data_IF_070979885850
#
_entry.id   IF_070979885850
#
_cell.length_a   1.000
_cell.length_b   1.000
_cell.length_c   1.000
_cell.angle_alpha   90.00
_cell.angle_beta   90.00
_cell.angle_gamma   90.00
#
_symmetry.space_group_name_H-M   'P 1'
#
loop_
_entity.id
_entity.type
_entity.pdbx_description
1 polymer ?
#
# COMPACT_ATOMS: atom_id res chain seq x y z
N UNK A 1 0.62 11.25 21.83
CA UNK A 1 1.10 10.76 21.03
C UNK A 1 0.16 11.74 19.19
N UNK A 2 1.01 11.90 18.39
CA UNK A 2 0.49 12.03 17.20
C UNK A 2 -0.01 10.79 17.00
N UNK A 3 -1.27 11.11 15.96
CA UNK A 3 -2.00 10.10 15.07
C UNK A 3 -1.18 9.91 13.90
N UNK A 4 -0.97 8.54 13.69
CA UNK A 4 -0.18 7.53 12.46
C UNK A 4 -0.93 7.49 11.57
N UNK A 5 -0.41 8.01 10.37
CA UNK A 5 -1.41 7.98 9.30
C UNK A 5 -0.55 6.89 7.93
N UNK A 6 -1.89 5.77 7.80
CA UNK A 6 -1.49 4.63 6.65
C UNK A 6 -1.96 4.91 5.66
N UNK A 7 -1.15 4.77 4.35
CA UNK A 7 -2.12 5.14 3.28
C UNK A 7 -2.41 3.30 2.01
N UNK A 8 -3.25 2.97 2.20
CA UNK A 8 -3.77 2.00 1.70
C UNK A 8 -3.87 1.70 -0.20
N UNK A 9 -2.69 0.83 -0.81
CA UNK A 9 -2.93 1.11 -2.05
C UNK A 9 -3.62 -0.07 -2.61
N UNK A 10 -4.80 -0.20 -2.93
CA UNK A 10 -5.14 -1.31 -3.82
C UNK A 10 -4.18 -1.18 -5.45
N UNK A 11 -3.97 -2.56 -6.03
CA UNK A 11 -3.60 -2.42 -7.26
C UNK A 11 -4.45 -2.63 -8.36
N UNK A 12 -5.88 -2.92 -8.18
CA UNK A 12 -6.97 -3.39 -8.52
C UNK A 12 -8.15 -2.09 -8.71
N UNK A 13 -7.95 -1.91 -10.15
CA UNK A 13 -9.34 -0.83 -10.33
C UNK A 13 -11.14 -1.31 -10.85
N UNK A 14 -10.86 -3.15 -10.62
CA UNK A 14 -12.21 -3.48 -10.79
C UNK A 14 -13.11 -3.30 -9.16
N UNK A 15 -14.82 -2.92 -9.47
CA UNK A 15 -15.30 -2.44 -8.67
C UNK A 15 -15.55 -3.91 -7.18
N UNK A 16 -16.02 -4.71 -7.59
CA UNK A 16 -16.09 -5.73 -6.92
C UNK A 16 -14.75 -6.73 -6.76
N UNK A 17 -13.46 -5.94 -5.92
CA UNK A 17 -12.17 -6.43 -5.85
C UNK A 17 -11.74 -6.44 -4.50
N UNK A 18 -11.55 -8.26 -4.67
CA UNK A 18 -10.89 -8.66 -3.17
C UNK A 18 -9.85 -8.33 -2.14
N UNK A 19 -8.92 -7.31 -3.28
CA UNK A 19 -7.97 -6.76 -2.88
C UNK A 19 -8.11 -5.11 -2.39
N UNK A 20 -9.40 -4.61 -3.05
CA UNK A 20 -9.91 -3.44 -2.56
C UNK A 20 -10.97 -3.63 -1.11
N UNK A 21 -11.94 -4.89 -1.03
CA UNK A 21 -12.26 -5.19 0.15
C UNK A 21 -11.14 -5.86 1.17
N UNK A 22 -10.32 -6.29 1.12
CA UNK A 22 -8.98 -6.57 2.12
C UNK A 22 -8.66 -4.76 2.71
N UNK A 23 -8.61 -4.14 1.98
CA UNK A 23 -7.71 -2.73 2.15
C UNK A 23 -8.73 -2.12 3.02
N UNK A 24 -9.64 -2.27 2.38
CA UNK A 24 -11.71 -1.77 3.44
C UNK A 24 -11.62 -1.97 4.42
N UNK A 25 -11.44 -3.32 4.62
CA UNK A 25 -11.32 -4.34 6.07
C UNK A 25 -10.40 -3.51 6.98
N UNK A 26 -9.23 -3.59 6.83
CA UNK A 26 -8.12 -3.11 6.92
C UNK A 26 -8.19 -1.56 7.61
N UNK A 27 -8.77 -0.72 6.76
CA UNK A 27 -9.48 0.87 6.82
C UNK A 27 -10.31 0.82 8.61
N UNK A 28 -11.50 -0.41 8.60
CA UNK A 28 -12.66 -0.50 9.46
C UNK A 28 -11.51 -1.66 10.97
N UNK A 29 -10.67 -1.78 10.87
CA UNK A 29 -9.93 -2.67 11.90
C UNK A 29 -8.24 -1.81 12.47
N UNK A 30 -8.58 -0.23 11.74
CA UNK A 30 -7.52 0.45 11.98
C UNK A 30 -7.43 0.93 13.57
N UNK A 31 -5.86 0.71 14.53
CA UNK A 31 -5.74 0.69 15.86
C UNK A 31 -6.17 2.01 16.38
N UNK A 32 -6.53 2.51 17.55
CA UNK A 32 -6.73 3.73 17.86
C UNK A 32 -5.76 4.15 17.80
N UNK A 33 -5.19 5.26 17.20
CA UNK A 33 -4.29 6.40 17.18
C UNK A 33 -3.85 6.40 15.73
N UNK A 34 -4.37 5.59 14.66
CA UNK A 34 -3.75 5.34 13.41
C UNK A 34 -5.55 5.49 12.49
N UNK A 35 -4.37 6.98 11.84
CA UNK A 35 -5.26 6.90 10.45
C UNK A 35 -5.33 6.42 9.36
N UNK A 36 -6.05 5.43 9.38
CA UNK A 36 -6.23 4.49 7.98
C UNK A 36 -6.96 5.60 6.38
N UNK A 37 -6.23 5.59 5.64
CA UNK A 37 -6.82 6.17 4.46
C UNK A 37 -6.64 5.24 2.98
N UNK A 38 -7.95 4.57 2.98
CA UNK A 38 -7.86 3.54 0.79
C UNK A 38 -7.81 4.89 0.16
N UNK A 39 -6.89 4.57 -0.89
CA UNK A 39 -6.26 5.75 -2.14
C UNK A 39 -7.41 4.79 -3.13
N UNK A 40 -8.17 5.75 -3.63
CA UNK A 40 -9.63 5.38 -4.27
C UNK A 40 -9.09 6.15 -5.61
N UNK A 41 -7.86 6.60 -6.04
CA UNK A 41 -7.47 7.41 -7.50
C UNK A 41 -6.69 6.92 -8.61
N UNK A 42 -6.66 5.49 -8.23
CA UNK A 42 -5.95 4.76 -9.14
C UNK A 42 -6.12 4.56 -10.72
N UNK A 43 -7.20 4.88 -10.45
CA UNK A 43 -7.79 5.01 -12.35
C UNK A 43 -8.04 6.01 -12.80
N UNK A 44 -7.82 6.96 -12.09
CA UNK A 44 -7.73 8.53 -12.87
C UNK A 44 -5.92 8.94 -12.82
N UNK A 45 -5.21 7.84 -12.49
CA UNK A 45 -3.96 8.62 -12.80
C UNK A 45 -3.33 8.43 -13.96
N UNK A 46 -3.05 9.24 -14.98
CA UNK A 46 -2.67 9.38 -16.26
C UNK A 46 -1.66 8.40 -16.50
N UNK A 47 -1.38 7.96 -17.84
CA UNK A 47 0.02 7.35 -18.64
C UNK A 47 1.58 7.88 -18.14
N UNK A 48 2.49 7.44 -17.18
CA UNK A 48 3.74 7.98 -16.99
C UNK A 48 4.54 8.44 -17.91
N UNK A 49 4.74 9.65 -18.36
CA UNK A 49 5.35 10.28 -19.11
C UNK A 49 6.53 11.32 -18.59
N UNK A 50 7.70 10.65 -18.57
CA UNK A 50 9.03 11.49 -17.90
C UNK A 50 8.78 12.97 -18.01
N UNK A 51 8.43 13.63 -19.37
CA UNK A 51 8.31 14.98 -19.55
C UNK A 51 7.09 15.72 -19.07
N UNK A 52 6.44 14.94 -18.37
CA UNK A 52 5.24 15.65 -17.29
C UNK A 52 5.68 15.76 -16.23
N UNK A 53 6.76 15.45 -15.75
CA UNK A 53 6.90 15.57 -14.58
C UNK A 53 8.02 16.89 -13.80
N UNK A 54 8.37 18.05 -15.07
CA UNK A 54 9.55 19.00 -15.14
C UNK A 54 8.81 20.44 -14.87
N UNK A 55 7.42 20.49 -14.75
CA UNK A 55 7.36 21.69 -14.34
C UNK A 55 5.78 21.76 -13.27
N UNK A 56 4.67 21.24 -13.80
CA UNK A 56 3.83 20.96 -12.50
C UNK A 56 3.07 19.14 -12.78
N UNK A 57 3.36 18.08 -12.03
CA UNK A 57 2.35 17.18 -12.15
C UNK A 57 1.28 17.20 -12.39
N UNK A 58 0.31 15.86 -13.14
CA UNK A 58 -0.91 16.45 -13.41
C UNK A 58 -1.85 16.34 -11.91
N UNK A 59 -2.87 16.97 -11.60
CA UNK A 59 -3.48 16.84 -10.78
C UNK A 59 -4.21 15.45 -9.85
N UNK A 60 -4.08 14.95 -10.36
CA UNK A 60 -4.13 13.43 -9.87
C UNK A 60 -2.96 12.79 -9.66
N UNK A 61 -1.71 13.07 -10.02
CA UNK A 61 -0.48 12.70 -9.47
C UNK A 61 -0.01 13.50 -8.36
N UNK A 62 0.27 15.12 -8.27
CA UNK A 62 0.35 15.83 -7.16
C UNK A 62 -0.94 15.50 -6.03
N UNK A 63 -1.77 14.70 -6.18
CA UNK A 63 -2.67 14.61 -5.27
C UNK A 63 -2.36 13.53 -4.16
N UNK A 64 -1.60 12.04 -5.40
CA UNK A 64 -1.30 11.37 -4.87
C UNK A 64 0.00 11.23 -4.17
N UNK A 65 1.01 12.21 -4.62
CA UNK A 65 2.15 12.63 -3.89
C UNK A 65 2.15 13.25 -2.59
N UNK A 66 0.99 13.98 -2.51
CA UNK A 66 0.61 14.42 -1.18
C UNK A 66 0.05 13.94 0.12
N UNK A 67 -0.81 12.49 -0.61
CA UNK A 67 -0.84 11.41 0.25
C UNK A 67 0.35 10.62 0.69
N UNK A 68 0.96 10.34 -0.14
CA UNK A 68 2.52 9.71 -0.14
C UNK A 68 3.12 10.61 1.18
N UNK A 69 3.40 11.72 0.55
CA UNK A 69 4.24 12.54 1.92
C UNK A 69 4.04 12.23 3.05
N UNK A 70 2.01 12.80 3.22
CA UNK A 70 1.85 13.19 4.73
C UNK A 70 1.42 11.09 5.41
N UNK A 71 1.85 10.14 4.53
CA UNK A 71 1.68 9.12 5.11
C UNK A 71 3.17 8.74 5.73
N UNK A 72 2.55 8.07 7.06
CA UNK A 72 3.72 7.62 8.35
C UNK A 72 4.17 6.25 7.36
N UNK A 73 3.76 5.58 6.87
CA UNK A 73 3.55 4.11 6.00
C UNK A 73 2.95 3.99 4.93
N UNK A 74 3.03 3.28 3.87
CA UNK A 74 2.25 2.74 2.71
C UNK A 74 1.76 1.35 3.15
N UNK A 75 1.04 0.71 2.69
CA UNK A 75 0.03 -0.53 2.47
C UNK A 75 -0.82 -1.17 1.50
N UNK A 76 0.27 -1.55 0.81
CA UNK A 76 -0.29 -2.33 -0.98
C UNK A 76 -0.85 -3.44 -0.52
N UNK A 77 -2.07 -3.76 -1.81
CA UNK A 77 -2.09 -5.17 -1.70
C UNK A 77 -2.67 -5.33 -3.15
N UNK A 78 -2.51 -5.56 -3.64
CA UNK A 78 -1.94 -6.24 -5.24
C UNK A 78 -2.93 -7.89 -6.13
N UNK A 79 -3.43 -7.79 -6.90
CA UNK A 79 -3.84 -8.91 -7.61
C UNK A 79 -2.56 -9.07 -8.48
N UNK A 80 -2.63 -10.10 -8.79
CA UNK A 80 -1.71 -10.38 -10.15
C UNK A 80 -2.92 -10.84 -11.50
N UNK A 81 -1.88 -9.70 -12.50
CA UNK A 81 -2.67 -9.82 -13.93
C UNK A 81 -1.43 -10.45 -14.95
N UNK A 82 -1.85 -11.34 -16.29
CA UNK A 82 -0.56 -11.95 -16.90
C UNK A 82 0.67 -12.44 -16.00
N UNK A 83 0.81 -12.88 -14.85
CA UNK A 83 1.69 -13.14 -13.80
C UNK A 83 2.73 -11.71 -13.81
N UNK A 84 1.88 -10.54 -13.71
CA UNK A 84 2.89 -9.59 -13.33
C UNK A 84 2.24 -8.64 -12.34
N UNK A 85 2.65 -7.21 -12.19
CA UNK A 85 1.98 -6.02 -11.32
C UNK A 85 0.90 -5.58 -12.08
N UNK A 86 -0.19 -5.45 -12.13
CA UNK A 86 -0.88 -4.91 -12.45
C UNK A 86 -0.60 -3.52 -13.02
N UNK A 87 -0.69 -2.73 -14.83
CA UNK A 87 0.12 -2.38 -15.04
C UNK A 87 -0.23 -0.78 -14.96
N UNK A 88 -1.86 -0.65 -14.24
CA UNK A 88 -2.26 0.78 -13.24
C UNK A 88 -1.39 0.80 -12.09
N UNK A 89 -0.95 0.00 -11.12
CA UNK A 89 0.04 -0.03 -10.08
C UNK A 89 1.00 0.26 -10.63
N UNK A 90 1.68 -0.47 -11.59
CA UNK A 90 2.79 -0.03 -11.95
C UNK A 90 3.01 1.48 -12.27
N UNK A 91 2.12 2.30 -12.98
CA UNK A 91 1.68 3.26 -13.57
C UNK A 91 2.17 4.39 -12.44
N UNK A 92 1.48 4.27 -11.39
CA UNK A 92 1.77 4.45 -10.06
C UNK A 92 2.63 4.66 -9.46
N UNK A 93 3.63 3.78 -9.09
CA UNK A 93 4.47 3.49 -8.50
C UNK A 93 5.87 3.97 -9.49
N UNK A 94 5.77 4.53 -11.29
CA UNK A 94 6.50 5.16 -12.18
C UNK A 94 6.09 6.75 -11.90
N UNK A 95 5.28 6.92 -11.36
CA UNK A 95 5.29 9.02 -10.92
C UNK A 95 5.70 8.90 -9.48
N UNK A 96 6.47 7.59 -8.87
CA UNK A 96 6.78 7.82 -7.53
C UNK A 96 8.39 8.15 -7.72
N UNK A 97 8.73 7.87 -8.80
CA UNK A 97 10.50 7.11 -9.12
C UNK A 97 11.52 8.71 -9.04
N UNK A 98 11.95 8.97 -8.21
CA UNK A 98 12.73 10.50 -8.52
C UNK A 98 12.43 11.32 -7.62
N UNK A 99 10.97 11.13 -7.09
CA UNK A 99 10.70 12.40 -6.50
C UNK A 99 10.68 12.09 -5.06
N UNK A 100 11.59 11.32 -4.34
CA UNK A 100 11.79 10.97 -2.87
C UNK A 100 10.05 10.14 -1.77
N UNK A 101 8.92 10.40 -2.83
CA UNK A 101 7.89 10.28 -1.75
C UNK A 101 7.85 8.76 -1.22
N UNK A 102 8.17 7.11 -1.67
CA UNK A 102 8.75 6.15 -1.35
C UNK A 102 10.29 6.07 -0.41
N UNK A 103 10.84 7.26 -0.48
CA UNK A 103 12.04 6.67 0.15
C UNK A 103 12.10 6.81 1.41
N UNK A 104 12.98 5.67 1.61
CA UNK A 104 12.89 5.00 3.36
C UNK A 104 11.31 5.03 4.12
N UNK A 105 10.49 5.33 2.94
CA UNK A 105 9.06 5.27 3.40
C UNK A 105 9.00 3.79 3.89
N UNK A 106 8.27 3.33 5.03
CA UNK A 106 7.70 1.97 5.62
C UNK A 106 6.92 1.49 4.30
N UNK A 107 7.01 0.71 4.69
CA UNK A 107 5.69 -0.18 3.32
C UNK A 107 5.74 -1.37 3.41
N UNK A 108 4.82 -2.52 3.33
CA UNK A 108 3.98 -3.59 3.35
C UNK A 108 3.35 -3.61 2.23
N UNK A 109 3.11 -4.94 2.04
CA UNK A 109 2.14 -5.64 0.78
C UNK A 109 1.13 -7.21 2.17
N UNK A 110 0.24 -6.92 0.86
CA UNK A 110 -1.06 -8.07 1.44
C UNK A 110 -1.28 -8.35 0.09
N UNK A 111 -0.85 -10.13 -0.25
CA UNK A 111 -1.47 -10.98 -1.22
C UNK A 111 -2.67 -11.52 -0.86
N UNK A 112 -3.66 -10.80 -1.29
CA UNK A 112 -4.88 -11.75 -1.71
C UNK A 112 -5.19 -12.37 -2.85
N UNK A 113 -4.78 -13.50 -2.79
CA UNK A 113 -5.19 -14.76 -3.61
C UNK A 113 -5.04 -16.01 -3.06
N UNK A 114 -5.36 -17.15 -4.21
CA UNK A 114 -5.23 -18.44 -3.54
C UNK A 114 -3.85 -18.95 -3.29
N UNK A 115 -3.68 -20.20 -2.41
CA UNK A 115 -2.76 -20.07 -1.50
C UNK A 115 -1.42 -21.00 -2.90
N UNK A 116 -0.43 -20.34 -3.03
CA UNK A 116 0.81 -20.58 -4.31
C UNK A 116 0.52 -19.68 -5.50
N UNK A 117 -0.40 -18.91 -5.34
CA UNK A 117 -0.89 -17.55 -6.55
C UNK A 117 -0.54 -15.80 -6.22
N UNK A 118 -0.23 -15.01 -7.42
CA UNK A 118 0.09 -13.57 -6.92
C UNK A 118 1.99 -13.62 -6.64
N UNK A 119 3.17 -14.66 -6.96
CA UNK A 119 4.32 -14.54 -6.63
C UNK A 119 4.55 -13.56 -7.51
N UNK A 120 3.85 -13.52 -8.75
CA UNK A 120 5.01 -12.57 -9.41
C UNK A 120 4.70 -11.33 -9.67
N UNK A 121 3.14 -10.81 -9.45
CA UNK A 121 3.03 -9.65 -8.91
C UNK A 121 3.80 -9.09 -7.42
N UNK A 122 3.77 -10.07 -6.76
CA UNK A 122 4.78 -9.84 -5.40
C UNK A 122 5.99 -9.29 -5.99
N UNK A 123 6.55 -10.50 -6.59
CA UNK A 123 8.62 -10.09 -6.78
C UNK A 123 8.56 -8.81 -7.89
N UNK A 124 7.70 -8.42 -8.45
CA UNK A 124 7.66 -7.75 -9.30
C UNK A 124 7.40 -6.15 -8.30
N UNK A 125 6.39 -5.76 -7.19
CA UNK A 125 6.17 -5.00 -6.46
C UNK A 125 7.27 -5.09 -5.54
N UNK A 126 7.77 -5.80 -4.61
CA UNK A 126 9.06 -5.83 -4.22
C UNK A 126 10.29 -5.53 -5.17
N UNK A 127 10.56 -5.41 -6.03
CA UNK A 127 11.86 -5.34 -7.11
C UNK A 127 11.50 -3.34 -7.19
N UNK A 128 10.62 -3.00 -7.53
CA UNK A 128 10.38 -1.51 -7.60
C UNK A 128 9.98 -0.94 -6.29
N UNK A 129 9.35 -1.45 -5.21
CA UNK A 129 9.92 -0.66 -3.96
C UNK A 129 11.48 -0.67 -3.67
N UNK A 130 12.06 -2.15 -3.81
CA UNK A 130 13.60 -1.78 -3.06
C UNK A 130 14.31 -0.45 -4.09
N UNK A 131 14.09 -0.38 -5.82
CA UNK A 131 14.27 0.45 -6.57
C UNK A 131 14.48 2.00 -5.51
N UNK A 132 13.04 2.48 -5.37
CA UNK A 132 12.88 3.37 -4.41
C UNK A 132 13.16 3.60 -2.62
N UNK A 133 13.83 2.33 -2.41
CA UNK A 133 14.54 2.10 -1.45
C UNK A 133 13.40 2.54 -0.13
N UNK A 134 12.38 1.63 -0.46
CA UNK A 134 10.86 1.64 0.42
C UNK A 134 11.35 0.55 1.77
N UNK A 135 11.27 1.07 2.75
CA UNK A 135 11.39 0.34 3.98
C UNK A 135 10.16 -0.66 4.08
N UNK A 136 10.89 -2.00 3.86
CA UNK A 136 9.83 -2.89 3.93
C UNK A 136 9.64 -3.73 5.53
N UNK A 137 8.52 -3.48 6.36
CA UNK A 137 7.87 -4.09 7.42
C UNK A 137 7.77 -5.43 7.12
N UNK A 138 8.19 -6.39 6.83
CA UNK A 138 8.56 -7.98 6.51
C UNK A 138 7.13 -8.60 7.61
N UNK A 139 7.23 -7.79 8.54
CA UNK A 139 6.11 -8.80 10.04
C UNK A 139 4.82 -8.09 9.34
N UNK A 140 4.84 -7.36 8.74
CA UNK A 140 3.20 -6.59 8.08
C UNK A 140 3.00 -7.43 6.73
N UNK A 141 4.46 -8.07 6.01
CA UNK A 141 3.50 -8.63 4.56
C UNK A 141 3.00 -10.01 5.01
N UNK A 142 1.89 -10.24 4.24
CA UNK A 142 1.24 -11.34 4.89
C UNK A 142 -0.19 -11.89 3.64
N UNK A 143 -0.09 -13.03 3.06
CA UNK A 143 -0.97 -13.99 2.06
C UNK A 143 -1.70 -14.47 2.90
N UNK A 144 -3.33 -13.80 2.39
CA UNK A 144 -4.34 -14.29 2.70
C UNK A 144 -5.59 -14.33 1.66
N UNK A 145 -5.94 -15.58 1.66
CA UNK A 145 -7.07 -15.94 0.94
C UNK A 145 -8.33 -15.03 1.05
N UNK A 146 -8.82 -14.36 -0.28
CA UNK A 146 -10.23 -14.00 0.22
C UNK A 146 -11.32 -14.92 -0.52
N UNK A 147 -12.27 -15.13 -0.26
CA UNK A 147 -13.43 -15.75 -0.81
C UNK A 147 -14.21 -14.51 -0.97
N UNK A 148 -14.83 -14.42 -2.71
CA UNK A 148 -15.87 -13.79 -2.98
C UNK A 148 -17.00 -13.44 -2.29
N UNK A 149 -17.58 -14.57 -1.50
CA UNK A 149 -18.74 -14.56 -1.29
C UNK A 149 -18.71 -13.97 0.33
N UNK A 150 -17.46 -13.99 1.05
CA UNK A 150 -16.48 -13.75 2.07
C UNK A 150 -17.10 -11.92 2.33
N UNK A 151 -17.33 -10.99 1.21
CA UNK A 151 -17.27 -10.00 0.93
C UNK A 151 -19.16 -9.62 1.07
N UNK A 152 -18.96 -8.52 2.49
CA UNK A 152 -20.31 -8.23 2.65
C UNK A 152 -20.98 -7.03 1.97
N UNK A 153 -21.77 -6.59 2.18
CA UNK A 153 -22.92 -5.70 1.56
C UNK A 153 -22.27 -4.29 2.03
N UNK A 154 -21.37 -3.86 2.76
CA UNK A 154 -20.40 -2.43 2.87
C UNK A 154 -18.57 -2.93 2.17
N UNK A 155 -18.81 -4.15 0.91
CA UNK A 155 -17.82 -3.99 0.50
C UNK A 155 -16.49 -4.33 1.70
N UNK A 156 -16.36 -4.75 2.69
CA UNK A 156 -15.65 -5.62 3.75
C UNK A 156 -16.30 -6.82 3.58
N UNK A 157 -14.87 -7.51 4.23
CA UNK A 157 -14.59 -9.01 4.71
C UNK A 157 -15.20 -9.25 5.75
N UNK A 158 -16.29 -10.28 5.75
CA UNK A 158 -16.95 -10.88 6.86
C UNK A 158 -16.08 -12.01 7.59
N UNK A 159 -14.95 -12.76 6.93
CA UNK A 159 -14.03 -13.84 7.52
C UNK A 159 -13.12 -13.63 8.61
N UNK A 160 -13.48 -13.87 10.02
CA UNK A 160 -12.31 -13.39 11.02
C UNK A 160 -11.11 -13.99 11.10
N UNK A 161 -10.86 -15.08 10.33
CA UNK A 161 -9.30 -15.41 9.76
C UNK A 161 -8.70 -14.02 8.95
N UNK A 162 -9.39 -13.86 8.11
CA UNK A 162 -8.55 -12.54 7.21
C UNK A 162 -8.85 -11.25 8.03
N UNK A 163 -9.92 -10.87 8.87
CA UNK A 163 -9.66 -10.05 10.01
C UNK A 163 -8.42 -9.91 10.99
N UNK A 164 -8.31 -11.39 11.28
CA UNK A 164 -7.08 -11.58 11.99
C UNK A 164 -5.90 -11.32 11.58
N UNK A 165 -5.83 -11.73 10.48
CA UNK A 165 -5.15 -11.37 9.83
C UNK A 165 -4.36 -9.84 9.43
N UNK A 166 -5.17 -9.28 9.01
CA UNK A 166 -5.29 -8.11 9.11
C UNK A 166 -4.73 -7.10 10.34
N UNK A 167 -5.77 -7.23 11.01
CA UNK A 167 -5.20 -6.30 12.61
C UNK A 167 -3.87 -6.89 13.41
N UNK A 168 -3.16 -8.30 12.67
CA UNK A 168 -2.08 -8.36 13.02
C UNK A 168 -1.30 -7.33 11.69
N UNK A 169 -1.11 -8.00 10.76
CA UNK A 169 -0.47 -6.59 10.31
C UNK A 169 -0.25 -5.54 10.19
N UNK A 170 -1.54 -4.79 11.11
CA UNK A 170 -1.76 -3.60 11.05
C UNK A 170 -0.84 -3.31 12.35
N UNK A 171 -1.15 -4.15 13.23
CA UNK A 171 -0.11 -3.91 14.83
C UNK A 171 1.39 -3.88 14.26
N UNK A 172 1.40 -4.68 13.11
CA UNK A 172 3.06 -5.20 13.08
C UNK A 172 3.28 -2.78 12.39
N UNK A 173 2.84 -3.03 11.47
CA UNK A 173 3.19 -1.65 11.19
C UNK A 173 3.27 -0.49 12.29
N UNK A 174 2.31 -0.30 13.14
CA UNK A 174 2.23 0.75 14.20
C UNK A 174 3.31 0.36 14.93
N UNK A 175 3.77 -0.94 15.46
CA UNK A 175 5.22 -1.35 16.10
C UNK A 175 6.03 -0.57 15.69
N UNK A 176 6.33 -0.96 14.69
CA UNK A 176 7.23 -0.68 13.75
C UNK A 176 7.87 0.85 14.23
N UNK A 177 6.72 1.84 13.51
CA UNK A 177 6.77 2.81 13.77
C UNK A 177 6.70 3.68 14.74
N UNK A 178 6.70 3.09 15.87
CA UNK A 178 6.64 3.72 17.63
C UNK A 178 8.34 3.09 17.61
N UNK A 179 8.86 2.05 17.24
CA UNK A 179 10.26 2.38 17.60
C UNK A 179 11.38 3.01 16.68
N UNK A 180 10.72 3.53 15.36
CA UNK A 180 11.26 4.45 14.61
C UNK A 180 11.23 5.70 15.15
N UNK A 181 10.25 6.13 15.40
CA UNK A 181 10.19 7.37 16.15
C UNK A 181 10.66 7.71 17.25
N UNK A 182 10.97 6.37 17.65
CA UNK A 182 11.89 6.63 19.35
C UNK A 182 13.47 6.26 19.14
N UNK A 183 13.81 6.15 17.72
CA UNK A 183 15.49 6.33 17.52
C UNK A 183 15.62 7.65 17.35
N UNK A 184 16.58 7.89 18.27
CA UNK A 184 17.97 8.77 17.92
C UNK A 184 17.84 8.99 16.48
N UNK A 185 18.18 10.65 15.78
CA UNK A 185 18.06 10.78 14.54
C UNK A 185 19.83 10.13 14.18
N UNK A 186 19.15 9.60 13.23
CA UNK A 186 20.40 8.73 12.21
C UNK A 186 21.29 10.51 12.17
N UNK A 187 22.76 10.21 12.51
CA UNK A 187 23.42 11.05 12.39
C UNK A 187 23.56 11.33 10.76
N UNK A 188 23.58 12.43 9.83
CA UNK A 188 23.26 12.50 8.73
C UNK A 188 24.68 12.00 7.94
N UNK A 189 24.48 11.12 7.10
CA UNK A 189 26.00 10.54 6.32
C UNK A 189 25.61 11.96 5.47
N UNK A 190 27.11 12.79 5.41
CA UNK A 190 27.61 13.59 4.55
C UNK A 190 27.86 12.90 3.06
#
# INVERSE_FOLDING_TARGET
MAEKRLLLISGSTRGASTNTAALRTAVALAPTGTAAVLYDGLAELPAFTPDADDSAPPPAVAALRAQLAAADAVLFCTPEYAGALPGSLKNLLDWTVGTGDLYGKPAAWINVAAPGRGLGALAELTTVLGYVTAEMIEAACVAIPVARDAIAADGTVSDENVRAALVAALQAITDHLSVRNSAPPAAAQA
#
